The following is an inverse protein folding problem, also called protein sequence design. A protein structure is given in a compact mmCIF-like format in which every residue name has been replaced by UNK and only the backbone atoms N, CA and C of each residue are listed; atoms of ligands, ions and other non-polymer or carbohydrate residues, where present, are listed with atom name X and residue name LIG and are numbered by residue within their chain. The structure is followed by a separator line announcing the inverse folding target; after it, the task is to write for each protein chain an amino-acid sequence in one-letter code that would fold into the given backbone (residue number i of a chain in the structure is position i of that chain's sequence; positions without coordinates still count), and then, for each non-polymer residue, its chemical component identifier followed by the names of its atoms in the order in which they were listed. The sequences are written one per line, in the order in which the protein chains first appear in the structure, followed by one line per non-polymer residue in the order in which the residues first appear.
data_IF_984197533684
#
_entry.id   IF_984197533684
#
_cell.length_a   1.000
_cell.length_b   1.000
_cell.length_c   1.000
_cell.angle_alpha   90.00
_cell.angle_beta   90.00
_cell.angle_gamma   90.00
#
_symmetry.space_group_name_H-M   'P 1'
#
loop_
_entity.id
_entity.type
_entity.pdbx_description
1 polymer ?
#
# COMPACT_ATOMS: atom_id res chain seq x y z
N UNK A 1 8.25 -1.04 3.22
CA UNK A 1 7.33 -1.07 3.99
C UNK A 1 7.54 -0.87 5.76
N UNK A 2 8.91 -0.12 6.25
CA UNK A 2 9.36 -0.07 7.37
C UNK A 2 8.66 -0.04 8.78
N UNK A 3 7.38 0.89 8.29
CA UNK A 3 6.72 1.03 9.84
C UNK A 3 6.04 -0.10 10.29
N UNK A 4 5.81 -1.12 9.87
CA UNK A 4 5.14 -2.66 9.77
C UNK A 4 5.93 -3.40 11.35
N UNK A 5 7.20 -2.87 11.16
CA UNK A 5 7.69 -3.64 12.78
C UNK A 5 9.33 -2.58 13.19
N UNK A 6 9.67 -1.64 12.39
CA UNK A 6 10.47 -0.89 12.90
C UNK A 6 9.66 0.57 13.63
N UNK A 7 9.71 0.72 15.02
CA UNK A 7 9.52 2.13 15.91
C UNK A 7 10.11 3.25 14.86
N UNK A 8 8.91 4.31 15.00
CA UNK A 8 8.29 5.66 14.72
C UNK A 8 8.63 6.33 15.43
N UNK A 9 9.86 7.07 15.60
CA UNK A 9 10.10 8.19 16.84
C UNK A 9 8.84 9.65 16.22
N UNK A 10 8.29 10.17 17.23
CA UNK A 10 7.91 11.73 16.79
C UNK A 10 8.60 12.69 16.33
N UNK A 11 8.50 13.24 15.29
CA UNK A 11 9.54 14.56 14.64
C UNK A 11 10.43 13.69 14.18
N UNK A 12 10.71 12.94 14.06
CA UNK A 12 11.76 12.33 13.30
C UNK A 12 11.99 12.52 11.59
N UNK A 13 12.46 12.47 10.84
CA UNK A 13 12.66 12.60 9.65
C UNK A 13 11.96 11.01 8.51
N UNK A 14 12.10 10.00 9.28
CA UNK A 14 11.46 8.64 8.81
C UNK A 14 10.17 9.04 9.34
N UNK A 15 9.49 9.42 10.43
CA UNK A 15 7.83 9.66 10.61
C UNK A 15 7.38 10.87 9.49
N UNK A 16 8.37 11.82 9.39
CA UNK A 16 7.79 12.40 8.39
C UNK A 16 7.51 12.66 6.88
N UNK A 17 8.71 11.68 6.38
CA UNK A 17 8.40 10.74 5.48
C UNK A 17 7.64 9.93 4.71
N UNK A 18 7.27 9.13 6.09
CA UNK A 18 6.08 7.93 5.80
C UNK A 18 4.86 8.93 5.55
N UNK A 19 4.36 9.70 6.61
CA UNK A 19 3.57 11.19 6.25
C UNK A 19 3.14 11.37 5.13
N UNK A 20 4.39 12.21 4.55
CA UNK A 20 4.37 12.88 3.41
C UNK A 20 4.01 11.80 1.97
N UNK A 21 4.54 10.70 2.04
CA UNK A 21 3.90 9.51 1.20
C UNK A 21 2.85 9.61 1.06
N UNK A 22 1.97 9.11 2.09
CA UNK A 22 1.15 8.71 1.95
C UNK A 22 -0.11 10.16 1.78
N UNK A 23 0.15 11.17 2.45
CA UNK A 23 -0.15 12.23 1.86
C UNK A 23 -0.52 12.85 -0.05
N UNK A 24 0.68 12.40 -0.13
CA UNK A 24 1.53 12.15 -1.73
C UNK A 24 0.54 11.57 -2.56
N UNK A 25 0.44 10.04 -2.02
CA UNK A 25 -0.73 9.22 -2.41
C UNK A 25 -1.68 9.72 -2.86
N UNK A 26 -2.98 10.15 -1.39
CA UNK A 26 -4.35 10.65 -1.66
C UNK A 26 -4.32 11.78 -2.12
N UNK A 27 -2.83 12.72 -2.52
CA UNK A 27 -3.30 13.84 -3.42
C UNK A 27 -3.40 13.29 -4.98
N UNK A 28 -2.45 12.71 -5.31
CA UNK A 28 -2.42 12.21 -6.70
C UNK A 28 -3.36 11.41 -7.03
N UNK A 29 -4.23 10.80 -6.73
CA UNK A 29 -4.90 10.09 -6.85
C UNK A 29 -6.31 10.35 -6.68
N UNK A 30 -6.73 11.54 -5.74
CA UNK A 30 -7.66 12.52 -6.28
C UNK A 30 -7.35 13.62 -7.30
N UNK A 31 -6.29 13.74 -8.07
CA UNK A 31 -5.92 14.73 -8.71
C UNK A 31 -6.53 13.88 -10.43
N UNK A 32 -6.10 12.55 -9.90
CA UNK A 32 -6.61 10.96 -11.28
C UNK A 32 -7.85 10.77 -11.04
N UNK A 33 -8.79 11.33 -9.63
CA UNK A 33 -10.00 10.91 -9.92
C UNK A 33 -10.07 9.47 -9.41
N UNK A 34 -9.08 8.62 -9.01
CA UNK A 34 -9.23 7.53 -8.65
C UNK A 34 -9.00 6.83 -7.01
N UNK A 35 -8.87 5.72 -6.53
CA UNK A 35 -8.58 5.58 -5.48
C UNK A 35 -7.28 5.90 -5.01
N UNK A 36 -6.92 5.54 -3.84
CA UNK A 36 -4.94 5.64 -3.33
C UNK A 36 -4.65 4.35 -2.88
N UNK A 37 -3.71 4.16 -3.54
CA UNK A 37 -2.63 2.99 -2.87
C UNK A 37 -1.98 2.70 -4.18
N UNK A 38 -1.53 3.74 -4.64
CA UNK A 38 -0.23 2.96 -5.96
C UNK A 38 0.90 2.39 -4.89
N UNK A 39 1.14 0.81 -5.60
CA UNK A 39 2.49 0.30 -5.54
C UNK A 39 2.46 -1.05 -5.76
N UNK A 40 3.40 -1.50 -5.74
CA UNK A 40 3.69 -2.93 -6.39
C UNK A 40 2.74 -4.07 -6.25
N UNK A 41 2.15 -4.50 -7.25
CA UNK A 41 1.51 -4.97 -7.75
C UNK A 41 0.86 -5.79 -8.88
N UNK A 42 0.71 -7.23 -8.73
CA UNK A 42 0.08 -7.24 -10.05
C UNK A 42 -0.73 -6.25 -10.58
N UNK A 43 -0.98 -6.15 -12.01
CA UNK A 43 -1.91 -5.61 -13.19
C UNK A 43 -2.62 -6.31 -14.09
N UNK A 44 -3.58 -5.64 -14.73
CA UNK A 44 -4.30 -6.08 -15.68
C UNK A 44 -3.46 -6.46 -17.04
N UNK A 45 -2.46 -7.41 -17.22
CA UNK A 45 -1.77 -7.23 -18.13
C UNK A 45 -1.23 -9.43 -18.08
N UNK A 46 -1.74 -10.29 -19.42
CA UNK A 46 -1.29 -11.67 -18.97
C UNK A 46 0.18 -11.78 -19.89
N UNK A 47 0.61 -12.66 -19.00
CA UNK A 47 1.89 -13.40 -19.61
C UNK A 47 1.03 -14.80 -20.79
N UNK A 48 2.33 -15.48 -21.26
CA UNK A 48 1.77 -16.55 -22.36
C UNK A 48 1.10 -17.92 -21.64
N UNK A 49 1.54 -18.09 -20.27
CA UNK A 49 0.77 -18.77 -18.81
C UNK A 49 -0.81 -18.29 -18.93
N UNK A 50 -0.94 -17.22 -19.38
CA UNK A 50 -2.27 -16.64 -18.66
C UNK A 50 -2.31 -15.98 -17.04
N UNK A 51 -1.33 -15.78 -16.52
CA UNK A 51 -0.82 -15.09 -15.46
C UNK A 51 -0.81 -13.82 -15.17
N UNK A 52 -1.71 -13.12 -14.32
CA UNK A 52 -1.11 -11.59 -14.05
C UNK A 52 0.17 -11.05 -14.00
N UNK A 53 0.65 -10.33 -14.65
CA UNK A 53 2.17 -9.61 -14.70
C UNK A 53 2.51 -8.51 -13.71
N UNK A 54 3.51 -9.00 -13.31
CA UNK A 54 3.79 -7.96 -11.71
C UNK A 54 4.99 -6.90 -12.19
N UNK A 55 4.67 -5.87 -11.42
CA UNK A 55 5.60 -4.36 -11.22
C UNK A 55 6.13 -3.66 -10.24
N UNK A 56 6.51 -2.82 -10.02
CA UNK A 56 6.59 -1.81 -9.31
C UNK A 56 6.00 -0.82 -9.69
N UNK A 57 4.96 -0.40 -9.11
CA UNK A 57 4.36 1.18 -9.25
C UNK A 57 4.67 2.19 -8.24
N UNK A 58 4.75 3.37 -8.19
CA UNK A 58 4.73 4.86 -7.43
C UNK A 58 4.56 6.01 -7.80
N UNK A 59 3.80 6.22 -7.35
CA UNK A 59 3.15 8.07 -6.73
C UNK A 59 4.46 8.58 -7.85
N UNK A 60 4.51 9.67 -8.69
CA UNK A 60 5.88 10.13 -9.52
C UNK A 60 6.28 11.07 -8.48
N UNK A 61 5.87 11.94 -7.59
CA UNK A 61 6.38 13.32 -6.82
C UNK A 61 7.53 12.32 -6.08
N UNK A 62 6.99 11.80 -5.70
CA UNK A 62 7.75 10.62 -4.30
C UNK A 62 8.59 9.34 -4.89
N UNK A 63 8.87 9.05 -6.32
CA UNK A 63 8.93 7.64 -6.38
C UNK A 63 10.39 7.69 -6.95
N UNK A 64 11.63 6.82 -6.81
CA UNK A 64 13.25 6.80 -6.95
C UNK A 64 13.27 6.67 -8.49
N UNK A 65 12.40 6.15 -9.57
CA UNK A 65 13.37 5.89 -10.34
C UNK A 65 12.23 6.49 -11.86
N UNK A 66 12.27 6.94 -12.93
CA UNK A 66 11.96 7.44 -13.76
C UNK A 66 11.31 6.26 -14.49
N UNK A 67 10.06 6.75 -14.43
CA UNK A 67 9.13 6.30 -16.25
C UNK A 67 8.77 6.63 -17.16
N UNK A 68 8.28 6.21 -18.17
CA UNK A 68 7.93 7.06 -19.63
C UNK A 68 6.12 6.95 -19.20
N UNK A 69 5.58 6.99 -18.72
CA UNK A 69 4.03 6.79 -18.41
C UNK A 69 4.23 6.28 -17.15
N UNK A 70 3.17 7.07 -16.56
CA UNK A 70 2.42 7.29 -14.92
C UNK A 70 1.24 5.94 -15.22
N UNK A 71 1.68 4.48 -14.10
CA UNK A 71 0.53 3.87 -14.66
C UNK A 71 -0.31 4.05 -13.25
N UNK A 72 -1.79 4.36 -13.39
CA UNK A 72 -2.91 4.36 -12.94
C UNK A 72 -3.25 2.64 -12.27
N UNK A 73 -1.97 1.79 -11.85
CA UNK A 73 -2.83 0.51 -10.79
C UNK A 73 -2.72 0.75 -9.32
N UNK A 74 -3.29 1.15 -8.75
CA UNK A 74 -3.99 0.79 -7.19
C UNK A 74 -4.34 -0.37 -6.15
N UNK A 75 -3.46 -0.65 -5.35
CA UNK A 75 -3.33 -1.95 -4.67
C UNK A 75 -4.17 -1.53 -3.52
N UNK A 76 -5.04 -2.53 -2.73
CA UNK A 76 -5.32 -2.17 -1.39
C UNK A 76 -4.62 -2.18 -0.34
N UNK A 77 -3.51 -3.15 -0.06
CA UNK A 77 -2.95 -3.38 0.60
C UNK A 77 -2.07 -2.64 1.06
N UNK A 78 -1.76 -0.83 0.04
CA UNK A 78 -0.98 0.02 0.31
C UNK A 78 -2.12 1.01 0.99
N UNK A 79 -3.02 1.15 1.16
CA UNK A 79 -3.99 1.90 2.00
C UNK A 79 -4.21 1.31 3.32
N UNK A 80 -4.35 -0.19 3.13
CA UNK A 80 -4.06 -0.59 4.92
C UNK A 80 -2.76 -0.51 5.38
N UNK A 81 -1.73 -0.29 5.33
CA UNK A 81 -0.19 0.29 5.32
C UNK A 81 -0.37 1.51 6.47
N UNK A 82 -1.37 2.17 5.77
CA UNK A 82 -1.37 3.36 6.25
C UNK A 82 -2.55 3.69 7.43
N UNK A 83 -2.96 2.47 8.04
CA UNK A 83 -4.15 2.85 9.01
C UNK A 83 -3.52 3.63 10.02
N UNK A 84 -2.10 3.39 10.29
CA UNK A 84 -1.95 4.32 11.91
C UNK A 84 -0.98 5.69 11.39
N UNK A 85 -1.69 6.34 9.82
CA UNK A 85 -1.07 7.34 9.75
C UNK A 85 -2.44 8.29 9.66
N UNK A 86 -3.45 7.55 8.73
CA UNK A 86 -4.81 7.98 8.29
C UNK A 86 -6.00 7.46 7.76
N UNK A 87 -6.53 7.01 9.23
CA UNK A 87 -7.63 6.27 9.49
C UNK A 87 -8.71 6.38 8.85
N UNK A 88 -9.62 7.78 8.88
CA UNK A 88 -10.36 7.98 8.20
C UNK A 88 -10.16 7.69 6.69
N UNK A 89 -9.39 7.98 5.96
CA UNK A 89 -9.24 8.25 4.83
C UNK A 89 -8.91 6.85 4.08
N UNK A 90 -8.39 6.06 5.11
CA UNK A 90 -8.25 4.75 4.39
C UNK A 90 -9.55 4.06 4.85
N UNK A 91 -10.42 4.31 5.52
CA UNK A 91 -11.39 3.23 5.43
C UNK A 91 -12.43 3.98 4.59
N UNK A 92 -12.48 5.50 4.09
CA UNK A 92 -13.00 5.86 3.41
C UNK A 92 -12.89 5.27 1.96
N UNK A 93 -11.31 5.38 1.78
CA UNK A 93 -10.89 4.26 0.72
C UNK A 93 -11.02 3.15 0.14
N UNK A 94 -10.68 2.14 1.26
CA UNK A 94 -11.47 0.95 1.62
C UNK A 94 -12.83 0.41 1.23
N UNK A 95 -13.47 1.44 1.79
CA UNK A 95 -14.94 0.99 1.38
C UNK A 95 -14.96 1.59 -0.37
N UNK A 96 -14.87 2.53 -0.39
CA UNK A 96 -15.09 2.74 -1.99
C UNK A 96 -14.27 1.61 -3.15
N UNK A 97 -12.85 1.10 -2.38
CA UNK A 97 -13.18 -0.04 -3.40
C UNK A 97 -13.42 -1.26 -3.08
N UNK A 98 -14.11 -1.51 -2.16
CA UNK A 98 -14.78 -2.39 -1.89
C UNK A 98 -16.22 -2.35 -2.86
N UNK A 99 -16.59 -1.05 -2.83
CA UNK A 99 -17.93 -0.55 -3.84
C UNK A 99 -17.84 -0.33 -5.19
N UNK A 100 -16.33 -0.45 -5.77
CA UNK A 100 -15.94 -0.94 -7.20
C UNK A 100 -15.85 -2.31 -7.47
N UNK A 101 -15.79 -2.98 -6.28
CA UNK A 101 -15.51 -4.90 -6.86
C UNK A 101 -14.54 -4.97 -6.49
N UNK A 102 -13.16 -4.44 -5.63
CA UNK A 102 -11.83 -4.96 -5.72
C UNK A 102 -12.23 -6.08 -3.79
N UNK A 103 -12.76 -6.91 -3.94
CA UNK A 103 -13.22 -7.12 -2.63
C UNK A 103 -13.96 -9.01 -3.08
N UNK A 104 -13.91 -10.12 -2.23
CA UNK A 104 -13.96 -11.41 -2.84
C UNK A 104 -13.53 -12.19 -1.81
N UNK A 105 -13.24 -13.62 -1.78
CA UNK A 105 -13.31 -14.81 -0.84
C UNK A 105 -12.21 -14.31 0.40
N UNK A 106 -11.15 -14.09 -0.34
CA UNK A 106 -9.76 -13.50 0.87
C UNK A 106 -9.59 -12.35 0.81
N UNK A 107 -10.63 -11.67 1.10
CA UNK A 107 -10.69 -10.37 0.91
C UNK A 107 -10.24 -9.27 0.19
N UNK A 108 -9.24 -8.18 0.00
CA UNK A 108 -9.57 -7.25 -0.83
C UNK A 108 -8.45 -8.01 -2.60
N UNK A 109 -8.96 -8.03 -3.38
CA UNK A 109 -7.84 -8.36 -4.18
C UNK A 109 -7.54 -7.73 -5.10
N UNK A 110 -6.00 -8.57 -5.00
CA UNK A 110 -4.47 -7.75 -6.08
C UNK A 110 -4.23 -6.07 -6.18
N UNK A 111 -5.12 -6.27 -7.12
CA UNK A 111 -5.14 -4.77 -7.49
C UNK A 111 -6.46 -3.93 -8.20
N UNK A 112 -6.40 -3.41 -8.59
CA UNK A 112 -7.94 -2.45 -9.59
C UNK A 112 -6.75 -1.73 -10.50
N UNK A 113 -6.78 -1.97 -12.11
CA UNK A 113 -5.66 -1.09 -13.09
C UNK A 113 -6.97 0.09 -13.66
N UNK A 114 -7.08 0.71 -13.93
CA UNK A 114 -6.95 2.11 -14.38
C UNK A 114 -6.78 2.73 -16.17
N UNK A 115 -5.35 1.83 -16.14
CA UNK A 115 -4.34 2.24 -17.58
C UNK A 115 -5.75 1.41 -18.74
N UNK A 116 -6.44 0.97 -18.88
CA UNK A 116 -7.40 0.02 -19.77
C UNK A 116 -8.79 0.03 -19.41
N UNK A 117 -9.47 -0.07 -20.14
CA UNK A 117 -11.10 -0.36 -19.53
C UNK A 117 -11.33 -1.85 -20.21
N UNK A 118 -12.61 -2.41 -19.15
CA UNK A 118 -12.54 -3.45 -19.20
C UNK A 118 -13.95 -3.93 -20.25
N UNK A 119 -13.76 -3.93 -21.17
CA UNK A 119 -14.57 -4.18 -22.22
C UNK A 119 -16.13 -5.12 -22.26
N UNK A 120 -15.93 -5.96 -21.46
CA UNK A 120 -16.93 -6.95 -20.72
C UNK A 120 -17.93 -6.66 -19.61
N UNK A 121 -17.03 -6.31 -18.72
CA UNK A 121 -17.98 -5.39 -17.28
C UNK A 121 -18.29 -3.69 -17.57
N UNK A 122 -18.12 -3.42 -19.11
CA UNK A 122 -18.28 -2.15 -19.22
C UNK A 122 -18.05 -1.15 -18.52
N UNK A 123 -16.50 -0.99 -17.38
CA UNK A 123 -16.03 -0.67 -16.51
C UNK A 123 -14.66 0.21 -17.14
N UNK A 124 -14.17 1.44 -16.24
CA UNK A 124 -12.94 2.67 -16.94
C UNK A 124 -11.26 1.65 -16.46
N UNK A 125 -12.13 0.28 -15.71
CA UNK A 125 -11.13 0.19 -15.31
C UNK A 125 -11.18 -1.89 -15.37
N UNK A 126 -9.92 -2.25 -15.07
CA UNK A 126 -9.94 -3.79 -15.01
C UNK A 126 -9.52 -4.05 -13.69
N UNK A 127 -10.18 -5.26 -12.83
CA UNK A 127 -9.53 -5.86 -11.40
C UNK A 127 -9.00 -6.95 -11.83
N UNK A 128 -7.88 -7.05 -10.66
CA UNK A 128 -6.80 -8.10 -10.97
C UNK A 128 -7.29 -9.05 -10.18
N UNK A 129 -7.92 -9.66 -10.12
CA UNK A 129 -8.98 -11.23 -9.47
C UNK A 129 -7.60 -12.22 -8.85
N UNK A 130 -6.78 -11.90 -8.00
CA UNK A 130 -5.75 -12.82 -7.85
C UNK A 130 -5.85 -12.33 -6.11
N UNK A 131 -4.96 -13.09 -5.12
CA UNK A 131 -4.44 -12.86 -3.73
C UNK A 131 -2.97 -13.19 -4.08
N UNK A 132 -1.84 -12.18 -3.06
CA UNK A 132 -0.57 -12.53 -3.16
C UNK A 132 -0.45 -12.82 -1.32
N UNK A 133 0.12 -13.72 -1.57
CA UNK A 133 0.31 -14.17 0.28
C UNK A 133 0.93 -13.16 1.24
N UNK A 134 1.89 -12.55 0.65
CA UNK A 134 3.08 -11.21 0.82
C UNK A 134 1.86 -10.05 1.25
N UNK A 135 1.38 -9.51 0.53
CA UNK A 135 0.37 -8.46 0.04
C UNK A 135 -0.94 -9.08 1.20
N UNK A 136 -1.56 -10.11 1.51
CA UNK A 136 -2.04 -10.45 2.60
C UNK A 136 -1.82 -10.60 3.75
N UNK A 137 -0.57 -10.75 3.80
CA UNK A 137 0.41 -11.16 5.25
C UNK A 137 0.45 -9.61 5.71
N UNK A 138 0.73 -8.75 4.96
CA UNK A 138 0.78 -6.98 5.27
C UNK A 138 -0.73 -6.73 5.50
N UNK A 139 -1.71 -7.04 4.97
CA UNK A 139 -2.62 -6.20 5.34
C UNK A 139 -2.75 -6.57 7.06
N UNK A 140 -3.30 -8.07 6.93
CA UNK A 140 -3.20 -8.46 8.64
C UNK A 140 -2.20 -7.86 9.45
N UNK A 141 -1.20 -7.96 9.48
CA UNK A 141 -0.04 -7.24 9.78
C UNK A 141 -0.40 -5.76 10.67
N UNK A 142 -0.70 -5.03 9.56
CA UNK A 142 -1.13 -3.72 9.49
C UNK A 142 -2.34 -3.17 10.04
N UNK A 143 -3.30 -4.29 10.12
CA UNK A 143 -4.49 -4.35 10.86
C UNK A 143 -4.42 -4.35 12.59
N UNK A 144 -3.50 -5.79 12.68
CA UNK A 144 -2.84 -5.79 13.90
C UNK A 144 -2.34 -5.16 14.57
N UNK A 145 -1.34 -4.29 14.01
CA UNK A 145 -0.88 -3.05 14.46
C UNK A 145 -1.71 -2.05 15.19
N UNK A 146 -2.30 -1.43 13.91
CA UNK A 146 -3.49 -0.88 14.32
C UNK A 146 -4.61 -1.08 15.33
N UNK A 147 -4.80 -2.30 15.76
CA UNK A 147 -5.62 -2.43 16.76
C UNK A 147 -5.33 -2.77 18.13
N UNK A 148 -3.82 -2.95 17.88
CA UNK A 148 -2.86 -3.35 19.31
C UNK A 148 -1.32 -2.64 19.59
N UNK A 149 -2.10 -0.97 18.58
CA UNK A 149 -0.70 0.12 19.00
C UNK A 149 0.29 -0.62 19.03
N UNK A 150 0.63 -1.16 17.98
CA UNK A 150 1.83 -1.57 17.46
C UNK A 150 2.46 -2.66 17.42
N UNK A 151 1.87 -3.27 18.19
CA UNK A 151 2.49 -4.82 18.98
C UNK A 151 3.35 -5.27 18.20
N UNK A 152 3.67 -5.47 16.81
CA UNK A 152 4.32 -5.87 16.44
C UNK A 152 6.07 -5.35 15.75
N UNK A 153 5.52 -4.15 16.25
CA UNK A 153 6.88 -3.17 16.34
C UNK A 153 7.68 -3.35 17.72
N UNK A 154 6.89 -3.68 18.77
CA UNK A 154 7.42 -4.07 19.86
C UNK A 154 8.34 -5.68 20.13
N UNK A 155 7.28 -6.17 19.67
CA UNK A 155 7.82 -7.60 19.63
C UNK A 155 9.29 -7.51 18.65
N UNK A 156 9.17 -6.89 17.71
CA UNK A 156 10.41 -6.87 16.76
C UNK A 156 11.61 -6.40 17.37
N UNK A 157 11.10 -4.91 17.97
CA UNK A 157 12.13 -4.20 18.85
C UNK A 157 12.60 -4.86 20.33
N UNK A 158 11.89 -5.74 20.54
CA UNK A 158 12.14 -6.85 21.93
C UNK A 158 13.52 -7.83 21.56
N UNK A 159 13.83 -8.42 20.59
CA UNK A 159 14.60 -9.08 20.08
C UNK A 159 16.17 -8.18 20.39
N UNK A 160 17.08 -8.92 20.93
CA UNK A 160 18.49 -8.58 21.66
C UNK A 160 19.15 -7.95 20.42
N UNK A 161 19.13 -8.81 19.47
CA UNK A 161 20.03 -8.51 17.74
C UNK A 161 19.47 -6.92 17.88
N UNK A 162 18.12 -6.63 17.37
CA UNK A 162 17.32 -5.50 17.06
C UNK A 162 18.08 -4.08 18.17
N UNK A 163 17.32 -4.36 19.42
CA UNK A 163 17.48 -3.99 20.69
C UNK A 163 18.69 -2.79 20.54
N UNK A 164 20.25 -3.85 20.35
CA UNK A 164 21.62 -3.15 20.79
C UNK A 164 22.21 -2.41 19.31
N UNK A 165 21.33 -2.46 18.23
CA UNK A 165 21.33 -1.18 17.09
C UNK A 165 19.96 -0.41 16.72
N UNK A 166 19.31 -0.36 17.72
CA UNK A 166 18.02 0.19 18.09
C UNK A 166 18.58 1.55 17.88
N UNK A 167 19.59 2.16 18.69
CA UNK A 167 19.82 3.46 18.70
C UNK A 167 20.58 3.55 17.26
N UNK A 168 20.57 3.09 16.12
CA UNK A 168 20.68 3.42 14.78
C UNK A 168 19.14 4.15 13.91
N UNK A 169 18.36 3.78 14.31
CA UNK A 169 17.07 4.71 14.26
C UNK A 169 16.72 5.64 14.72
N UNK A 170 17.32 6.45 15.38
CA UNK A 170 17.45 7.49 16.03
C UNK A 170 18.35 8.76 15.33
N UNK A 171 17.88 9.99 14.89
CA UNK A 171 18.63 10.84 14.24
C UNK A 171 18.86 11.68 15.87
N UNK A 172 20.37 11.68 15.42
CA UNK A 172 21.30 12.34 16.14
C UNK A 172 20.98 13.97 15.99
N UNK A 173 20.78 14.40 16.71
CA UNK A 173 20.14 15.94 17.61
C UNK A 173 21.56 16.87 17.22
#
# INVERSE_FOLDING_TARGET
MPNLVFKEYEGSVYAQASRAAVLQHMKYAKEAEIPWGISESQYYRFDLNSNYQYKAFGVPKIRLQPVRRNSLVVAPYATMLALDIAEEECMKNLTRLKELGVFGDYGFYESIDFNVPNSVDLTPYCIVKSYMAHHQGMNLAAINNYLNEGILRERFHAEMMIKATEVLLEEKR
#
